data_IF_608775461943
#
_entry.id   IF_608775461943
#
_cell.length_a   1.000
_cell.length_b   1.000
_cell.length_c   1.000
_cell.angle_alpha   90.00
_cell.angle_beta   90.00
_cell.angle_gamma   90.00
#
_symmetry.space_group_name_H-M   'P 1'
#
loop_
_entity.id
_entity.type
_entity.pdbx_description
1 polymer ?
#
# COMPACT_ATOMS: atom_id res chain seq x y z
N UNK A 1 8.65 -47.86 23.44
CA UNK A 1 7.55 -48.07 23.01
C UNK A 1 6.92 -47.00 22.53
N UNK A 2 6.98 -46.78 20.86
CA UNK A 2 7.29 -47.85 20.35
C UNK A 2 7.66 -46.39 18.72
N UNK A 3 8.25 -46.53 17.84
CA UNK A 3 8.72 -47.05 16.98
C UNK A 3 7.80 -47.21 15.90
N UNK A 4 7.98 -46.13 14.71
CA UNK A 4 8.39 -46.84 13.54
C UNK A 4 7.20 -47.12 12.39
N UNK A 5 6.82 -46.66 11.45
CA UNK A 5 7.91 -46.24 10.23
C UNK A 5 6.48 -45.72 8.87
N UNK A 6 7.92 -45.22 7.92
CA UNK A 6 7.74 -44.91 6.74
C UNK A 6 6.37 -45.72 5.97
N UNK A 7 6.28 -45.17 4.61
CA UNK A 7 6.65 -45.50 3.60
C UNK A 7 5.55 -44.81 1.92
N UNK A 8 5.85 -44.41 2.13
CA UNK A 8 6.70 -43.99 0.27
C UNK A 8 6.60 -45.29 -0.12
N UNK A 9 6.58 -44.76 -1.88
CA UNK A 9 6.69 -46.22 -2.77
C UNK A 9 5.38 -47.11 -3.04
N UNK A 10 4.67 -46.98 -4.31
CA UNK A 10 5.58 -46.65 -5.43
C UNK A 10 4.22 -46.47 -7.09
N UNK A 11 5.23 -46.56 -8.15
CA UNK A 11 4.71 -46.24 -9.16
C UNK A 11 4.07 -47.67 -9.69
N UNK A 12 3.33 -47.57 -10.98
CA UNK A 12 3.99 -48.99 -11.93
C UNK A 12 3.29 -47.76 -13.37
N UNK A 13 4.64 -48.08 -14.42
CA UNK A 13 4.31 -47.77 -15.60
C UNK A 13 2.89 -48.66 -15.85
N UNK A 14 2.34 -48.06 -17.33
CA UNK A 14 2.30 -49.20 -18.64
C UNK A 14 1.48 -48.07 -19.14
N UNK A 15 2.12 -47.98 -20.91
CA UNK A 15 1.37 -47.33 -22.01
C UNK A 15 1.12 -48.38 -22.59
N UNK A 16 -0.16 -48.49 -23.28
CA UNK A 16 -0.25 -48.80 -24.68
C UNK A 16 -0.52 -47.84 -25.27
N UNK A 17 0.19 -47.18 -26.70
CA UNK A 17 0.27 -48.27 -27.83
C UNK A 17 -1.05 -48.37 -28.84
N UNK A 18 -1.38 -47.41 -29.53
CA UNK A 18 -2.66 -48.10 -30.10
C UNK A 18 -1.79 -47.44 -31.35
N UNK A 19 -1.54 -48.13 -32.32
CA UNK A 19 -0.81 -48.72 -33.44
C UNK A 19 -2.34 -48.62 -34.41
N UNK A 20 -2.14 -47.85 -35.56
CA UNK A 20 -3.08 -48.44 -36.93
C UNK A 20 -2.39 -47.69 -37.57
N UNK A 21 -1.95 -49.15 -38.42
CA UNK A 21 -1.17 -49.10 -39.57
C UNK A 21 -2.04 -49.03 -41.05
N UNK A 22 -1.31 -48.25 -42.34
CA UNK A 22 -2.00 -47.72 -43.09
C UNK A 22 -2.58 -48.74 -43.99
N UNK A 23 -3.96 -48.98 -44.62
CA UNK A 23 -4.48 -49.81 -45.74
C UNK A 23 -3.94 -49.49 -47.29
N UNK A 24 -3.13 -50.03 -47.86
CA UNK A 24 -2.82 -50.27 -48.98
C UNK A 24 -4.40 -50.67 -49.65
N UNK A 25 -4.17 -49.72 -50.85
CA UNK A 25 -5.36 -49.86 -52.05
C UNK A 25 -3.97 -50.38 -53.13
N UNK A 26 -3.64 -51.52 -53.58
CA UNK A 26 -2.89 -52.09 -54.84
C UNK A 26 -3.85 -51.87 -55.54
N UNK A 27 -3.72 -51.26 -56.62
CA UNK A 27 -4.43 -51.75 -58.70
C UNK A 27 -2.93 -51.08 -59.82
N UNK A 28 -2.24 -51.52 -60.05
CA UNK A 28 -1.74 -52.35 -61.17
C UNK A 28 -1.09 -51.48 -62.12
N UNK A 29 0.01 -50.98 -62.28
CA UNK A 29 0.97 -51.17 -63.40
C UNK A 29 0.41 -51.22 -64.83
N UNK A 30 0.55 -50.42 -66.03
CA UNK A 30 1.64 -51.11 -66.77
C UNK A 30 2.83 -50.30 -66.73
N UNK A 31 3.98 -51.34 -67.32
CA UNK A 31 5.30 -50.52 -67.82
C UNK A 31 5.48 -49.46 -68.75
N UNK A 32 6.88 -48.97 -69.06
CA UNK A 32 7.23 -47.79 -69.19
C UNK A 32 7.12 -47.44 -70.43
N UNK A 33 6.76 -45.83 -70.34
CA UNK A 33 7.62 -44.85 -71.61
C UNK A 33 8.12 -43.76 -71.03
N UNK A 34 9.54 -43.86 -71.57
CA UNK A 34 10.18 -42.39 -71.62
C UNK A 34 10.08 -41.59 -73.44
N UNK A 35 10.00 -40.70 -72.91
CA UNK A 35 11.01 -39.98 -72.57
C UNK A 35 11.01 -38.27 -72.48
N UNK A 36 11.95 -37.86 -71.96
CA UNK A 36 11.91 -36.56 -72.13
C UNK A 36 11.84 -35.54 -70.74
N UNK A 37 12.95 -35.42 -70.47
CA UNK A 37 13.28 -34.34 -69.61
C UNK A 37 12.93 -32.75 -70.38
N UNK A 38 12.30 -32.35 -70.15
CA UNK A 38 12.24 -30.85 -70.81
C UNK A 38 13.60 -30.00 -70.73
N UNK A 39 14.60 -29.66 -71.51
CA UNK A 39 15.30 -28.41 -70.94
C UNK A 39 14.82 -27.50 -70.58
N UNK A 40 14.26 -27.28 -69.54
CA UNK A 40 14.34 -25.56 -69.22
C UNK A 40 15.66 -25.33 -69.68
N UNK A 41 14.93 -23.95 -70.64
CA UNK A 41 15.51 -22.84 -71.18
C UNK A 41 16.85 -22.07 -70.30
N UNK A 42 17.87 -21.36 -70.72
CA UNK A 42 18.35 -20.85 -69.91
C UNK A 42 18.16 -19.38 -69.41
N UNK A 43 16.95 -18.64 -70.46
CA UNK A 43 16.21 -17.48 -70.14
C UNK A 43 15.11 -17.75 -68.94
N UNK A 44 14.64 -19.52 -68.90
CA UNK A 44 13.51 -19.73 -67.69
C UNK A 44 14.58 -19.39 -66.61
N UNK A 45 15.48 -20.58 -66.70
CA UNK A 45 16.25 -20.23 -65.59
C UNK A 45 16.70 -18.95 -64.93
N UNK A 46 16.97 -18.17 -66.07
CA UNK A 46 16.89 -16.73 -65.26
C UNK A 46 16.02 -15.90 -64.83
N UNK A 47 14.60 -16.25 -65.55
CA UNK A 47 13.26 -15.90 -64.87
C UNK A 47 12.96 -16.35 -63.56
N UNK A 48 13.39 -17.51 -62.98
CA UNK A 48 13.15 -18.30 -61.98
C UNK A 48 14.32 -17.71 -60.97
N UNK A 49 15.49 -17.47 -61.07
CA UNK A 49 16.82 -16.53 -60.46
C UNK A 49 16.22 -15.20 -60.24
N UNK A 50 15.82 -14.46 -60.74
CA UNK A 50 14.98 -12.78 -60.65
C UNK A 50 13.70 -13.25 -60.07
N UNK A 51 12.90 -14.06 -59.96
CA UNK A 51 11.82 -14.27 -59.32
C UNK A 51 12.28 -14.29 -58.03
N UNK A 52 12.66 -15.63 -57.43
CA UNK A 52 13.33 -15.72 -56.39
C UNK A 52 14.43 -14.36 -55.59
N UNK A 53 15.17 -13.92 -56.69
CA UNK A 53 15.47 -12.39 -55.97
C UNK A 53 14.59 -11.64 -55.21
N UNK A 54 13.50 -11.48 -56.14
CA UNK A 54 12.12 -10.65 -55.79
C UNK A 54 11.64 -11.26 -54.55
N UNK A 55 11.45 -12.34 -54.45
CA UNK A 55 10.68 -12.76 -52.99
C UNK A 55 11.35 -12.73 -51.70
N UNK A 56 12.73 -13.10 -51.79
CA UNK A 56 13.92 -12.94 -50.59
C UNK A 56 13.67 -11.72 -50.22
N UNK A 57 13.87 -10.53 -51.35
CA UNK A 57 13.75 -8.96 -51.41
C UNK A 57 12.54 -8.61 -50.41
N UNK A 58 11.42 -9.25 -50.91
CA UNK A 58 10.35 -8.79 -50.20
C UNK A 58 10.17 -9.07 -48.84
N UNK A 59 10.52 -10.82 -48.67
CA UNK A 59 10.57 -11.40 -47.26
C UNK A 59 11.65 -10.56 -46.12
N UNK A 60 12.35 -10.13 -46.71
CA UNK A 60 13.17 -8.47 -45.86
C UNK A 60 12.64 -8.08 -45.89
N UNK A 61 12.00 -7.21 -46.47
CA UNK A 61 10.99 -5.96 -46.40
C UNK A 61 9.92 -5.91 -45.18
N UNK A 62 9.51 -7.48 -45.57
CA UNK A 62 8.42 -7.83 -44.70
C UNK A 62 9.37 -8.15 -42.99
N UNK A 63 9.90 -9.09 -42.92
CA UNK A 63 10.95 -9.40 -41.99
C UNK A 63 11.29 -7.79 -41.11
N UNK A 64 11.60 -6.91 -42.00
CA UNK A 64 12.58 -5.66 -42.06
C UNK A 64 11.27 -4.84 -41.22
N UNK A 65 9.95 -4.58 -41.26
CA UNK A 65 8.61 -4.02 -41.27
C UNK A 65 8.22 -4.49 -40.05
N UNK A 66 8.14 -5.92 -39.87
CA UNK A 66 7.54 -6.76 -38.91
C UNK A 66 8.40 -6.22 -37.32
N UNK A 67 9.82 -6.16 -37.63
CA UNK A 67 10.81 -5.85 -36.64
C UNK A 67 10.62 -3.96 -36.20
N UNK A 68 10.36 -3.48 -37.12
CA UNK A 68 9.73 -2.42 -37.05
C UNK A 68 8.65 -1.90 -35.96
N UNK A 69 7.61 -2.45 -36.68
CA UNK A 69 6.17 -2.41 -36.15
C UNK A 69 6.35 -3.21 -34.77
N UNK A 70 6.86 -4.26 -34.34
CA UNK A 70 7.32 -4.42 -33.24
C UNK A 70 8.07 -3.52 -31.67
N UNK A 71 8.88 -3.38 -32.63
CA UNK A 71 9.95 -2.23 -31.87
C UNK A 71 8.62 -1.02 -31.46
N UNK A 72 8.38 -0.27 -32.55
CA UNK A 72 7.06 0.83 -32.41
C UNK A 72 6.38 0.53 -31.00
N UNK A 73 5.54 -0.66 -31.30
CA UNK A 73 4.47 -1.00 -29.86
C UNK A 73 5.20 -1.00 -28.95
N UNK A 74 6.71 -1.75 -28.93
CA UNK A 74 7.13 -2.17 -27.70
C UNK A 74 7.73 -0.93 -26.99
N UNK A 75 8.15 -0.22 -27.47
CA UNK A 75 8.61 1.59 -27.13
C UNK A 75 7.21 2.37 -26.08
N UNK A 76 5.99 2.14 -26.58
CA UNK A 76 4.79 2.74 -26.37
C UNK A 76 4.41 2.34 -24.92
N UNK A 77 4.37 1.09 -24.39
CA UNK A 77 4.12 0.49 -22.89
C UNK A 77 5.41 0.80 -22.20
N UNK A 78 6.90 0.97 -22.43
CA UNK A 78 7.96 1.58 -21.85
C UNK A 78 7.45 2.68 -20.89
N UNK A 79 7.65 3.44 -21.86
CA UNK A 79 6.96 4.93 -21.61
C UNK A 79 5.75 5.36 -20.11
N UNK A 80 5.20 4.37 -20.45
CA UNK A 80 3.56 4.57 -19.55
C UNK A 80 3.79 4.21 -18.12
N UNK A 81 4.62 2.97 -18.12
CA UNK A 81 5.13 2.32 -17.11
C UNK A 81 6.25 3.14 -15.81
N UNK A 82 7.02 3.43 -16.86
CA UNK A 82 7.80 4.52 -16.26
C UNK A 82 7.42 5.82 -15.85
N UNK A 83 6.02 6.54 -16.25
CA UNK A 83 5.43 7.79 -16.00
C UNK A 83 5.04 7.31 -14.51
N UNK A 84 3.90 5.95 -14.69
CA UNK A 84 3.71 5.39 -13.54
C UNK A 84 4.15 5.53 -11.91
N UNK A 85 5.46 4.68 -12.53
CA UNK A 85 6.53 4.02 -10.94
C UNK A 85 6.70 5.83 -10.61
N UNK A 86 7.19 6.98 -11.68
CA UNK A 86 7.47 8.30 -11.42
C UNK A 86 6.17 8.82 -10.88
N UNK A 87 5.02 8.84 -11.08
CA UNK A 87 3.73 8.92 -10.21
C UNK A 87 4.20 8.88 -8.68
N UNK A 88 3.92 7.40 -8.39
CA UNK A 88 4.18 6.87 -7.54
C UNK A 88 4.80 7.19 -6.59
N UNK A 89 5.90 7.35 -7.48
CA UNK A 89 7.43 7.85 -5.80
C UNK A 89 7.12 9.41 -5.62
N UNK A 90 6.33 10.19 -7.10
CA UNK A 90 6.45 11.56 -6.25
C UNK A 90 5.07 11.56 -5.20
N UNK A 91 3.95 10.75 -5.23
CA UNK A 91 3.10 10.48 -4.05
C UNK A 91 3.74 10.42 -3.01
N UNK A 92 4.48 9.87 -3.15
CA UNK A 92 5.30 8.79 -1.73
C UNK A 92 6.05 9.86 -0.76
N UNK A 93 7.02 10.64 -2.18
CA UNK A 93 7.52 11.43 -1.68
C UNK A 93 6.35 12.26 -0.70
N UNK A 94 5.57 13.17 -1.51
CA UNK A 94 4.63 13.92 -1.22
C UNK A 94 4.18 13.81 0.12
N UNK A 95 3.40 12.63 0.41
CA UNK A 95 3.09 11.52 1.25
C UNK A 95 3.86 11.78 2.65
N UNK A 96 5.10 11.27 2.61
CA UNK A 96 6.03 11.47 3.40
C UNK A 96 6.44 12.94 4.05
N UNK A 97 6.72 13.48 3.22
CA UNK A 97 6.95 15.30 3.55
C UNK A 97 5.68 15.35 4.04
N UNK A 98 4.45 15.30 4.22
CA UNK A 98 3.46 15.99 4.92
C UNK A 98 3.66 15.04 6.28
N UNK A 99 3.61 13.68 6.41
CA UNK A 99 3.84 13.45 7.81
C UNK A 99 5.15 14.02 8.52
N UNK A 100 6.36 14.34 7.91
CA UNK A 100 7.31 15.50 8.45
C UNK A 100 7.47 16.69 8.42
N UNK A 101 6.03 16.97 7.87
CA UNK A 101 5.49 18.54 8.26
C UNK A 101 4.66 19.26 8.86
N UNK A 102 3.67 17.97 9.92
CA UNK A 102 2.47 17.82 10.68
C UNK A 102 3.25 18.22 11.96
N UNK A 103 2.17 19.26 11.95
CA UNK A 103 2.57 20.15 13.31
C UNK A 103 1.40 20.01 14.17
N UNK A 104 1.31 19.94 15.29
CA UNK A 104 -0.26 19.68 15.82
C UNK A 104 0.31 20.10 17.06
N UNK A 105 -0.16 21.82 17.92
CA UNK A 105 0.63 22.43 19.05
C UNK A 105 -0.78 22.89 19.55
N UNK A 106 -0.69 22.85 21.19
CA UNK A 106 -1.78 23.45 21.72
C UNK A 106 -1.40 24.55 22.54
N UNK A 107 -1.76 25.93 22.54
CA UNK A 107 -1.67 26.87 23.58
C UNK A 107 -2.92 27.10 24.34
N UNK A 108 -2.49 27.36 25.82
CA UNK A 108 -3.21 27.76 26.52
C UNK A 108 -3.98 28.61 26.94
N UNK A 109 -4.42 29.68 25.87
CA UNK A 109 -5.06 30.76 25.75
C UNK A 109 -6.26 30.53 24.83
N UNK A 110 -7.14 30.05 24.93
CA UNK A 110 -8.63 29.93 24.10
C UNK A 110 -8.93 31.17 23.61
N UNK A 111 -9.80 31.11 22.55
CA UNK A 111 -10.27 32.72 21.46
C UNK A 111 -11.29 32.88 22.26
N UNK A 112 -11.78 32.19 23.13
CA UNK A 112 -12.88 32.71 23.64
C UNK A 112 -14.39 31.78 22.81
N UNK A 113 -14.25 31.07 21.93
CA UNK A 113 -15.01 29.94 21.08
C UNK A 113 -16.51 29.11 22.53
N UNK A 114 -17.36 28.95 21.82
CA UNK A 114 -18.26 28.42 22.57
C UNK A 114 -17.97 26.83 22.42
N UNK A 115 -18.40 26.18 22.82
CA UNK A 115 -17.79 24.04 22.67
C UNK A 115 -18.97 23.63 22.57
N UNK A 116 -20.12 23.46 21.09
CA UNK A 116 -21.10 23.05 21.09
C UNK A 116 -21.20 21.35 21.12
N UNK A 117 -19.21 20.94 20.17
CA UNK A 117 -19.00 19.67 19.67
C UNK A 117 -18.43 19.08 21.34
N UNK A 118 -18.69 17.59 21.66
CA UNK A 118 -18.06 16.74 22.81
C UNK A 118 -18.08 15.61 21.94
N UNK A 119 -16.47 15.26 22.61
CA UNK A 119 -16.15 13.87 22.45
C UNK A 119 -15.53 13.11 23.12
N UNK A 120 -15.85 11.86 23.52
CA UNK A 120 -15.49 10.78 24.81
C UNK A 120 -14.34 10.39 24.27
N UNK A 121 -13.20 10.09 24.88
CA UNK A 121 -12.54 8.91 24.51
C UNK A 121 -11.56 7.93 25.86
N UNK A 122 -11.32 6.90 25.99
CA UNK A 122 -10.33 6.17 26.45
C UNK A 122 -9.44 5.76 26.04
N UNK A 123 -8.38 6.82 27.15
CA UNK A 123 -7.27 7.28 26.96
C UNK A 123 -6.07 6.39 27.92
N UNK A 124 -5.13 5.87 27.28
CA UNK A 124 -4.32 4.58 28.42
C UNK A 124 -3.04 4.62 28.23
N UNK A 125 -2.29 6.12 28.79
CA UNK A 125 -0.78 6.34 29.47
C UNK A 125 0.32 5.80 29.92
N UNK A 126 1.06 5.54 29.47
CA UNK A 126 2.33 4.96 30.22
C UNK A 126 2.46 5.57 31.90
N UNK A 127 2.73 4.90 32.51
CA UNK A 127 3.02 5.75 33.99
C UNK A 127 4.48 5.83 33.62
N UNK A 128 5.12 7.44 34.40
CA UNK A 128 6.14 7.84 34.77
C UNK A 128 6.73 8.14 33.25
N UNK A 129 6.33 8.34 31.86
CA UNK A 129 7.22 8.14 31.15
C UNK A 129 6.13 9.43 30.30
N UNK A 130 6.90 10.48 29.27
CA UNK A 130 6.30 11.40 28.96
C UNK A 130 6.32 11.27 27.32
N UNK A 131 4.96 11.42 26.88
CA UNK A 131 4.63 11.25 25.68
C UNK A 131 3.97 12.10 25.01
N UNK A 132 3.82 12.54 23.27
CA UNK A 132 3.70 13.56 22.47
C UNK A 132 2.85 13.57 21.89
N UNK A 133 1.34 14.16 22.21
CA UNK A 133 0.43 14.28 21.27
C UNK A 133 0.50 15.40 20.02
N UNK A 134 0.95 15.41 19.46
CA UNK A 134 1.44 16.37 18.16
C UNK A 134 2.68 16.61 18.50
N UNK A 135 2.67 18.19 18.92
CA UNK A 135 3.47 18.64 19.95
C UNK A 135 3.33 18.98 21.50
N UNK A 136 2.31 18.35 22.17
CA UNK A 136 2.01 18.57 23.46
C UNK A 136 2.27 17.93 23.85
N UNK A 137 3.48 17.78 25.18
CA UNK A 137 3.98 16.72 26.32
C UNK A 137 2.92 16.59 27.10
N UNK A 138 3.14 15.26 27.49
CA UNK A 138 1.53 14.59 28.35
C UNK A 138 2.78 13.78 29.15
N UNK A 139 2.71 13.90 30.74
CA UNK A 139 3.19 13.50 31.68
C UNK A 139 2.20 12.43 32.60
N UNK A 140 1.96 11.59 33.11
CA UNK A 140 1.23 10.86 33.85
C UNK A 140 2.27 9.85 34.62
N UNK A 141 1.80 10.40 36.55
CA UNK A 141 2.77 9.88 37.39
C UNK A 141 2.20 9.46 38.39
N UNK A 142 1.70 8.33 38.67
CA UNK A 142 1.02 7.49 39.09
C UNK A 142 1.61 7.50 40.79
N UNK A 143 0.80 7.64 41.74
CA UNK A 143 1.15 7.85 43.71
C UNK A 143 0.55 7.20 44.18
N UNK A 144 0.24 6.44 44.73
CA UNK A 144 -0.89 5.42 45.29
C UNK A 144 -2.14 5.46 44.48
N UNK A 145 -2.94 6.08 44.87
CA UNK A 145 -4.49 6.27 44.79
C UNK A 145 -4.68 7.41 43.97
N UNK A 146 -3.82 8.30 43.53
CA UNK A 146 -3.82 9.40 42.89
C UNK A 146 -3.02 9.27 41.65
N UNK A 147 -3.11 10.27 40.50
CA UNK A 147 -2.25 10.57 39.35
C UNK A 147 -2.10 11.94 39.01
N UNK A 148 -0.56 12.48 38.90
CA UNK A 148 0.10 13.62 38.63
C UNK A 148 -0.67 13.29 37.07
N UNK A 149 -1.38 14.43 36.77
CA UNK A 149 -1.23 14.81 35.12
C UNK A 149 -0.32 15.63 34.80
N UNK A 150 -0.03 15.63 33.73
CA UNK A 150 1.07 16.86 33.11
C UNK A 150 0.43 16.90 31.64
N UNK A 151 -0.27 18.28 31.24
CA UNK A 151 -0.68 18.78 30.12
C UNK A 151 -0.22 19.78 29.35
N UNK A 152 1.15 20.29 28.50
CA UNK A 152 1.81 20.83 28.27
C UNK A 152 2.67 21.53 29.44
N UNK A 153 2.18 22.60 29.45
CA UNK A 153 2.70 23.81 30.87
C UNK A 153 1.73 23.55 32.06
N UNK A 154 0.30 23.06 31.71
CA UNK A 154 -0.51 22.68 32.91
C UNK A 154 -0.65 21.10 33.86
N UNK A 155 -0.48 21.63 35.09
CA UNK A 155 -0.14 20.35 36.33
C UNK A 155 -1.73 20.18 36.90
N UNK A 156 -2.29 18.40 37.17
CA UNK A 156 -3.25 18.79 37.57
C UNK A 156 -2.96 18.03 38.77
N UNK A 157 -3.71 17.05 39.98
CA UNK A 157 -3.50 15.88 40.71
C UNK A 157 -4.84 15.22 40.44
N UNK A 158 -4.93 14.11 40.06
CA UNK A 158 -6.55 13.34 39.52
C UNK A 158 -6.56 12.21 40.71
N UNK A 159 -7.50 12.45 41.64
CA UNK A 159 -7.81 11.28 42.36
C UNK A 159 -8.73 9.94 41.53
N UNK A 160 -8.65 8.86 41.83
CA UNK A 160 -10.01 8.06 40.93
C UNK A 160 -11.10 8.23 40.77
N UNK A 161 -11.94 8.23 39.98
CA UNK A 161 -13.30 8.06 39.76
C UNK A 161 -13.62 10.01 39.82
N UNK A 162 -13.01 10.69 39.93
CA UNK A 162 -13.39 11.95 40.07
C UNK A 162 -12.81 12.85 38.64
N UNK A 163 -13.33 13.42 38.24
CA UNK A 163 -13.65 14.47 37.07
C UNK A 163 -12.83 15.77 37.46
N UNK A 164 -11.79 16.21 36.63
CA UNK A 164 -10.78 17.19 36.91
C UNK A 164 -10.88 18.10 35.42
N UNK A 165 -11.35 19.71 35.83
CA UNK A 165 -11.70 20.28 34.59
C UNK A 165 -10.37 21.04 34.51
N UNK A 166 -9.68 20.62 33.14
CA UNK A 166 -8.41 21.95 32.53
C UNK A 166 -8.25 23.19 31.79
N UNK A 167 -7.56 24.14 32.30
CA UNK A 167 -7.84 25.41 31.37
C UNK A 167 -8.46 25.45 29.81
N UNK A 168 -9.16 25.55 29.68
CA UNK A 168 -9.39 25.73 27.88
C UNK A 168 -8.14 26.52 27.28
N UNK A 169 -8.05 25.66 26.13
CA UNK A 169 -6.76 25.62 25.43
C UNK A 169 -6.95 25.53 23.92
N UNK A 170 -6.46 26.54 22.96
CA UNK A 170 -6.28 26.29 21.76
C UNK A 170 -5.64 25.47 21.43
N UNK A 171 -5.63 25.04 19.87
CA UNK A 171 -5.27 23.64 19.31
C UNK A 171 -4.67 24.43 17.62
N UNK A 172 -3.62 24.43 17.18
CA UNK A 172 -3.80 24.65 15.77
C UNK A 172 -2.93 23.34 15.15
N UNK A 173 -3.72 23.05 13.94
CA UNK A 173 -3.09 21.29 13.11
C UNK A 173 -2.21 22.19 11.67
N UNK A 174 -1.16 21.90 11.54
CA UNK A 174 -0.51 22.31 10.35
C UNK A 174 0.17 21.27 9.34
N UNK A 175 0.00 21.21 8.16
CA UNK A 175 0.90 20.18 7.78
C UNK A 175 1.49 20.85 6.16
N UNK A 176 2.79 20.93 5.73
CA UNK A 176 3.01 21.71 4.84
C UNK A 176 3.29 23.16 5.14
N UNK A 177 3.56 23.54 6.70
CA UNK A 177 2.87 24.85 6.76
C UNK A 177 1.67 25.90 6.74
N UNK A 178 0.66 25.15 6.03
CA UNK A 178 -1.07 25.37 5.99
C UNK A 178 -1.43 24.99 7.11
N UNK A 179 -2.38 26.05 7.76
CA UNK A 179 -3.33 25.32 9.13
C UNK A 179 -4.49 24.55 7.97
N UNK A 180 -4.46 23.52 8.85
CA UNK A 180 -5.32 22.26 7.93
C UNK A 180 -6.33 23.13 9.09
N UNK A 181 -6.24 23.18 10.86
CA UNK A 181 -7.51 23.36 11.87
C UNK A 181 -6.79 24.05 12.84
N UNK A 182 -7.80 24.69 13.17
CA UNK A 182 -7.63 25.41 14.29
C UNK A 182 -9.05 25.60 15.30
N UNK A 183 -8.95 24.86 16.44
CA UNK A 183 -10.04 25.12 17.28
C UNK A 183 -9.78 25.04 19.15
N UNK A 184 -10.66 26.24 19.54
CA UNK A 184 -10.87 25.89 20.63
C UNK A 184 -11.28 24.43 21.39
N UNK A 185 -10.23 24.08 22.52
CA UNK A 185 -10.68 22.66 23.50
C UNK A 185 -10.90 22.83 24.87
N UNK A 186 -11.91 22.34 25.74
CA UNK A 186 -11.91 22.69 26.69
C UNK A 186 -11.90 20.75 27.51
N UNK A 187 -11.03 20.29 28.15
CA UNK A 187 -10.77 19.00 28.93
C UNK A 187 -11.33 18.54 30.01
N UNK A 188 -12.36 17.66 30.49
CA UNK A 188 -13.03 17.58 31.51
C UNK A 188 -12.15 15.66 31.38
N UNK A 189 -11.41 15.47 32.67
CA UNK A 189 -10.70 13.99 33.00
C UNK A 189 -10.67 13.61 33.97
N UNK A 190 -11.07 12.25 33.62
CA UNK A 190 -11.18 11.46 35.00
C UNK A 190 -10.18 10.13 35.10
N UNK A 191 -9.19 10.16 35.98
CA UNK A 191 -8.86 8.78 35.93
C UNK A 191 -9.46 7.25 36.66
N UNK A 192 -9.36 6.36 35.95
CA UNK A 192 -10.12 5.36 36.48
C UNK A 192 -9.82 4.21 37.21
N UNK A 193 -7.90 4.29 37.22
CA UNK A 193 -7.41 3.23 37.71
C UNK A 193 -5.86 2.71 36.46
N UNK A 194 -5.83 1.21 37.14
CA UNK A 194 -4.24 0.63 36.09
C UNK A 194 -5.28 -0.27 35.27
N UNK A 195 -4.92 -0.05 33.69
CA UNK A 195 -5.38 -1.11 33.22
C UNK A 195 -4.40 -1.72 31.99
N UNK A 196 -3.84 -2.95 32.58
CA UNK A 196 -2.69 -3.72 31.76
C UNK A 196 -1.23 -2.60 32.08
N UNK A 197 -0.94 -2.80 33.17
CA UNK A 197 0.02 -1.67 33.62
C UNK A 197 0.39 -0.42 33.02
N UNK A 198 -0.94 0.56 32.56
CA UNK A 198 -1.11 1.78 32.07
C UNK A 198 -1.87 2.51 32.52
N UNK A 199 -1.82 3.97 32.78
CA UNK A 199 -2.87 4.57 33.47
C UNK A 199 -4.10 4.70 32.56
N UNK A 200 -5.24 4.50 32.88
CA UNK A 200 -6.36 4.61 32.21
C UNK A 200 -7.19 5.94 32.42
N UNK A 201 -7.76 6.42 31.77
CA UNK A 201 -8.61 7.39 31.52
C UNK A 201 -9.53 8.17 31.30
N UNK A 202 -10.99 8.45 31.42
CA UNK A 202 -12.28 8.97 30.65
C UNK A 202 -11.85 10.42 30.18
N UNK A 203 -11.42 10.31 28.70
CA UNK A 203 -11.27 12.01 28.44
C UNK A 203 -12.67 12.52 27.85
N UNK A 204 -12.74 13.44 27.95
CA UNK A 204 -14.06 14.31 27.50
C UNK A 204 -13.57 15.93 27.25
N UNK A 205 -13.32 15.66 25.64
CA UNK A 205 -13.13 16.81 24.77
C UNK A 205 -14.00 17.69 24.20
N UNK A 206 -14.37 18.74 24.87
CA UNK A 206 -15.24 19.80 24.32
C UNK A 206 -14.86 21.06 23.57
N UNK A 207 -15.31 21.06 21.81
CA UNK A 207 -14.27 21.42 21.70
C UNK A 207 -15.56 22.57 19.97
N UNK A 208 -14.57 23.97 20.18
CA UNK A 208 -15.57 24.62 19.21
C UNK A 208 -15.80 24.26 17.66
N UNK A 209 -15.10 23.01 16.68
CA UNK A 209 -15.30 22.66 15.54
C UNK A 209 -15.47 21.31 15.94
N UNK A 210 -15.99 20.65 14.98
CA UNK A 210 -16.83 19.24 14.86
C UNK A 210 -15.42 18.26 14.89
N UNK A 211 -15.55 17.58 15.65
CA UNK A 211 -14.49 16.50 16.52
C UNK A 211 -13.11 16.17 14.75
N UNK A 212 -12.05 15.87 15.71
CA UNK A 212 -11.27 15.71 14.35
C UNK A 212 -11.44 13.97 13.82
N UNK A 213 -10.73 14.13 12.41
CA UNK A 213 -11.16 13.08 11.34
C UNK A 213 -10.09 11.98 12.05
N UNK A 214 -10.80 10.48 11.56
CA UNK A 214 -9.70 9.41 11.80
C UNK A 214 -8.65 9.46 11.58
N UNK A 215 -8.34 9.53 10.18
CA UNK A 215 -6.86 9.71 10.09
C UNK A 215 -6.18 10.91 10.56
N UNK A 216 -7.03 12.18 11.59
CA UNK A 216 -5.81 13.07 12.29
C UNK A 216 -5.64 13.13 13.44
N UNK A 217 -6.50 12.04 13.82
CA UNK A 217 -6.33 11.40 15.17
C UNK A 217 -5.09 10.51 14.97
N UNK A 218 -5.14 9.39 14.57
CA UNK A 218 -4.13 8.87 13.99
C UNK A 218 -2.56 9.26 13.88
N UNK A 219 -2.52 10.69 13.42
CA UNK A 219 -1.62 11.50 13.53
C UNK A 219 -1.06 11.82 14.54
N UNK A 220 -1.96 12.40 15.34
CA UNK A 220 -1.66 12.80 17.03
C UNK A 220 -1.53 12.16 17.87
N UNK A 221 -1.76 10.77 18.12
CA UNK A 221 -1.73 10.00 18.94
C UNK A 221 -0.32 9.10 18.84
N UNK A 222 0.26 9.51 19.78
CA UNK A 222 1.52 8.35 19.92
C UNK A 222 1.72 7.36 20.01
N UNK A 223 2.34 6.28 19.35
CA UNK A 223 2.36 5.16 19.78
C UNK A 223 2.77 4.42 20.91
N UNK A 224 3.14 5.00 21.52
CA UNK A 224 3.06 4.81 23.49
C UNK A 224 1.57 4.89 23.97
N UNK A 225 0.63 5.68 23.46
CA UNK A 225 -0.31 5.90 24.54
C UNK A 225 -1.45 5.14 22.94
N UNK A 226 -2.73 4.79 24.10
CA UNK A 226 -3.87 4.10 23.25
C UNK A 226 -5.38 5.23 23.14
N UNK A 227 -5.96 5.27 22.26
CA UNK A 227 -6.82 6.02 22.39
C UNK A 227 -7.97 5.87 21.38
N UNK A 228 -9.06 5.73 22.03
CA UNK A 228 -10.30 5.01 21.62
C UNK A 228 -11.61 6.08 22.08
N UNK A 229 -12.89 5.54 20.88
CA UNK A 229 -13.79 6.51 21.22
C UNK A 229 -14.66 6.06 22.17
N UNK A 230 -15.73 6.42 23.06
CA UNK A 230 -16.69 5.87 23.87
C UNK A 230 -17.80 5.44 23.23
#
# INVERSE_FOLDING_TARGET
MDEEKKDNTSSPADTPRENVSPEEVVQKEPTPSAPETPMITEEEKQKIIEEERRRVENEEKMKKEAVKAYKKEHKKGFGLFKGLILLVVIIGVVVVAGYLTFDAFGNQNAWGNSYPYVATYDVLLPDSSEVFFGNVPVLAVSSGNDVTLKIGNERQILSIGTPVEFQPAHMTVKMYGLTLRESDYHLTITYRGLVDNRLDFLVSARTSDSPMSSWMRELVVPSQATVRPV
#
